data_IF_610213597314
#
_entry.id   IF_610213597314
#
_cell.length_a   1.000
_cell.length_b   1.000
_cell.length_c   1.000
_cell.angle_alpha   90.00
_cell.angle_beta   90.00
_cell.angle_gamma   90.00
#
_symmetry.space_group_name_H-M   'P 1'
#
loop_
_entity.id
_entity.type
_entity.pdbx_description
1 polymer ?
#
# COMPACT_ATOMS: atom_id res chain seq x y z
N UNK A 1 11.93 -5.54 -28.10
CA UNK A 1 12.07 -5.54 -26.17
C UNK A 1 12.21 -4.00 -26.33
N UNK A 2 11.17 -3.15 -26.04
CA UNK A 2 11.22 -2.25 -25.60
C UNK A 2 11.17 -1.60 -24.35
N UNK A 3 11.90 -1.32 -23.82
CA UNK A 3 12.41 -0.93 -21.99
C UNK A 3 10.57 0.05 -22.06
N UNK A 4 9.78 -0.07 -21.71
CA UNK A 4 8.99 0.88 -21.11
C UNK A 4 9.41 1.10 -19.77
N UNK A 5 10.06 2.39 -20.08
CA UNK A 5 10.21 3.18 -18.89
C UNK A 5 9.05 3.93 -18.27
N UNK A 6 8.65 3.09 -17.37
CA UNK A 6 7.49 3.82 -16.19
C UNK A 6 8.34 5.01 -15.67
N UNK A 7 8.46 6.46 -16.21
CA UNK A 7 8.39 7.23 -15.80
C UNK A 7 7.23 7.56 -15.27
N UNK A 8 7.13 8.05 -13.64
CA UNK A 8 6.19 9.11 -13.34
C UNK A 8 5.61 9.81 -14.05
N UNK A 9 4.59 10.15 -13.93
CA UNK A 9 4.02 11.56 -15.16
C UNK A 9 4.80 12.47 -14.61
N UNK A 10 5.18 13.19 -15.12
CA UNK A 10 6.17 14.38 -14.50
C UNK A 10 5.51 15.38 -13.53
N UNK A 11 4.08 14.79 -13.79
CA UNK A 11 3.16 15.88 -12.33
C UNK A 11 3.08 15.29 -11.05
N UNK A 12 3.15 14.21 -10.96
CA UNK A 12 2.87 13.66 -9.22
C UNK A 12 4.78 13.63 -8.71
N UNK A 13 5.79 13.79 -8.96
CA UNK A 13 7.23 13.95 -8.90
C UNK A 13 7.44 15.82 -8.77
N UNK A 14 6.95 16.06 -9.63
CA UNK A 14 7.16 17.49 -9.71
C UNK A 14 5.79 18.41 -8.53
N UNK A 15 4.83 17.74 -8.36
CA UNK A 15 4.20 17.93 -7.02
C UNK A 15 4.46 18.22 -6.18
N UNK A 16 5.30 16.66 -5.71
CA UNK A 16 5.61 16.28 -4.53
C UNK A 16 7.00 17.21 -4.26
N UNK A 17 8.17 17.26 -5.12
CA UNK A 17 8.84 18.40 -5.11
C UNK A 17 8.65 20.08 -4.68
N UNK A 18 7.31 20.05 -5.15
CA UNK A 18 6.75 21.71 -4.69
C UNK A 18 6.13 21.30 -3.32
N UNK A 19 5.47 20.16 -3.22
CA UNK A 19 5.29 19.81 -1.40
C UNK A 19 6.83 20.47 -0.45
N UNK A 20 7.71 19.50 -0.92
CA UNK A 20 8.74 19.38 -0.32
C UNK A 20 9.56 21.06 0.06
N UNK A 21 9.24 21.98 -1.08
CA UNK A 21 9.92 23.43 -1.18
C UNK A 21 9.09 24.07 -0.03
N UNK A 22 7.56 23.95 -0.21
CA UNK A 22 6.47 24.40 0.50
C UNK A 22 6.91 24.38 2.27
N UNK A 23 7.41 22.96 2.40
CA UNK A 23 7.78 22.63 3.74
C UNK A 23 9.53 23.34 4.31
N UNK A 24 10.06 23.16 3.17
CA UNK A 24 11.51 24.03 3.22
C UNK A 24 11.27 25.02 3.53
N UNK A 25 9.99 26.49 2.87
CA UNK A 25 9.99 27.42 2.71
C UNK A 25 9.51 27.34 4.58
N UNK A 26 8.16 26.81 5.02
CA UNK A 26 7.57 27.10 6.31
C UNK A 26 8.74 27.05 7.32
N UNK A 27 9.76 25.53 7.50
CA UNK A 27 10.67 25.41 8.05
C UNK A 27 11.34 27.02 8.45
N UNK A 28 12.23 27.60 7.17
CA UNK A 28 12.61 28.89 7.15
C UNK A 28 12.46 29.97 7.98
N UNK A 29 10.69 30.17 7.30
CA UNK A 29 10.05 30.94 8.16
C UNK A 29 10.09 30.50 9.60
N UNK A 30 9.93 29.48 10.14
CA UNK A 30 9.76 29.29 11.40
C UNK A 30 11.20 29.41 12.42
N UNK A 31 12.29 28.93 11.46
CA UNK A 31 13.81 29.26 12.01
C UNK A 31 13.93 30.89 11.98
N UNK A 32 13.53 31.70 11.14
CA UNK A 32 13.56 33.52 11.09
C UNK A 32 12.41 33.70 12.34
N UNK A 33 11.29 33.35 12.61
CA UNK A 33 10.88 33.61 13.86
C UNK A 33 11.46 33.55 15.06
N UNK A 34 12.03 32.21 15.27
CA UNK A 34 12.79 32.04 16.63
C UNK A 34 13.82 32.80 16.54
N UNK A 35 15.08 32.83 15.33
CA UNK A 35 15.82 34.16 15.69
C UNK A 35 15.42 35.18 16.14
N UNK A 36 14.04 35.85 15.56
CA UNK A 36 13.39 37.29 15.90
C UNK A 36 13.30 36.94 17.18
N UNK A 37 12.75 35.78 18.19
CA UNK A 37 12.57 35.71 19.34
C UNK A 37 13.64 35.98 20.09
N UNK A 38 14.55 35.34 19.58
CA UNK A 38 15.66 35.36 20.38
C UNK A 38 16.29 36.76 20.77
N UNK A 39 16.43 37.51 19.89
CA UNK A 39 16.48 39.10 19.29
C UNK A 39 15.70 39.93 20.20
N UNK A 40 14.73 39.53 20.66
CA UNK A 40 13.75 40.41 21.53
C UNK A 40 14.51 40.04 23.01
N UNK A 41 14.46 38.93 23.01
CA UNK A 41 15.02 38.25 24.37
C UNK A 41 16.01 39.31 25.21
N UNK A 42 17.17 39.11 23.99
CA UNK A 42 18.72 39.59 24.20
C UNK A 42 18.15 41.61 24.62
N UNK A 43 17.59 42.18 23.67
CA UNK A 43 16.78 43.39 23.95
C UNK A 43 15.86 43.57 25.44
N UNK A 44 15.47 42.68 25.19
CA UNK A 44 14.30 42.94 26.74
C UNK A 44 15.23 42.81 28.02
N UNK A 45 16.00 42.26 28.10
CA UNK A 45 17.31 42.05 28.99
C UNK A 45 18.55 43.70 28.94
N UNK A 46 18.96 44.13 27.92
CA UNK A 46 19.12 45.20 28.02
C UNK A 46 18.46 46.74 28.51
N UNK A 47 17.18 45.93 28.28
CA UNK A 47 16.04 47.33 28.51
C UNK A 47 15.79 47.06 29.98
N UNK A 48 16.20 45.96 30.62
CA UNK A 48 15.97 45.85 31.53
C UNK A 48 17.18 46.41 32.81
N UNK A 49 18.40 46.14 32.39
CA UNK A 49 19.77 46.50 32.76
C UNK A 49 19.60 48.02 32.66
N UNK A 50 19.33 48.70 31.62
CA UNK A 50 19.15 50.18 31.41
C UNK A 50 17.80 50.59 32.83
N UNK A 51 17.14 50.21 32.41
CA UNK A 51 15.67 50.41 33.57
C UNK A 51 16.53 50.43 35.35
N UNK A 52 17.60 49.78 35.52
CA UNK A 52 17.82 49.76 36.61
C UNK A 52 18.95 51.31 36.41
N UNK A 53 19.74 51.55 35.53
CA UNK A 53 20.45 52.72 35.88
C UNK A 53 19.54 54.12 35.64
N UNK A 54 18.65 54.01 34.86
CA UNK A 54 17.86 54.98 35.00
C UNK A 54 16.72 55.33 36.05
N UNK A 55 16.83 54.54 37.49
CA UNK A 55 16.32 54.24 38.45
C UNK A 55 16.67 54.98 39.34
N UNK A 56 18.02 55.77 38.89
CA UNK A 56 19.05 56.52 39.74
C UNK A 56 19.29 58.10 38.94
N UNK A 57 19.40 58.09 37.74
CA UNK A 57 19.84 59.30 37.01
C UNK A 57 18.44 59.95 36.27
N UNK A 58 17.21 59.00 35.99
CA UNK A 58 16.33 59.69 34.86
C UNK A 58 16.50 59.21 33.55
N UNK A 59 15.41 58.84 32.87
CA UNK A 59 15.34 58.22 31.09
C UNK A 59 16.03 58.91 30.57
N UNK A 60 17.37 58.25 29.68
CA UNK A 60 18.13 59.22 28.77
C UNK A 60 17.84 58.39 27.31
N UNK A 61 18.44 58.82 26.12
CA UNK A 61 18.13 58.55 24.93
C UNK A 61 18.63 57.06 24.55
N UNK A 62 19.38 56.47 25.29
CA UNK A 62 19.74 54.77 25.15
C UNK A 62 18.44 54.01 25.78
N UNK A 63 18.09 54.46 26.91
CA UNK A 63 17.21 53.36 27.23
C UNK A 63 15.10 54.21 26.41
N UNK A 64 15.52 55.14 25.50
CA UNK A 64 13.94 55.29 24.80
C UNK A 64 14.50 54.49 23.82
N UNK A 65 15.65 54.18 22.96
CA UNK A 65 15.86 53.58 21.96
C UNK A 65 16.21 51.70 22.19
N UNK A 66 16.20 51.71 23.62
CA UNK A 66 15.99 49.92 23.96
C UNK A 66 14.72 49.82 23.92
N UNK A 67 13.60 50.75 24.46
CA UNK A 67 12.12 50.30 24.38
C UNK A 67 11.62 50.51 22.91
N UNK A 68 12.13 51.37 22.51
CA UNK A 68 11.68 51.35 20.59
C UNK A 68 12.17 49.69 20.15
N UNK A 69 12.99 49.25 20.24
CA UNK A 69 13.66 48.38 19.55
C UNK A 69 13.13 46.94 20.35
N UNK A 70 12.64 46.95 21.22
CA UNK A 70 11.82 46.08 22.06
C UNK A 70 10.17 46.16 21.20
N UNK A 71 10.27 47.37 21.23
CA UNK A 71 8.18 47.49 20.84
C UNK A 71 8.33 47.10 19.23
N UNK A 72 9.49 47.30 18.50
CA UNK A 72 9.53 47.26 17.17
C UNK A 72 9.76 45.38 16.85
N UNK A 73 10.29 44.99 17.61
CA UNK A 73 10.75 43.44 17.92
C UNK A 73 9.28 42.61 18.06
N UNK A 74 8.63 43.04 18.64
CA UNK A 74 7.44 42.45 19.33
C UNK A 74 6.39 42.47 18.22
N UNK A 75 6.30 43.46 17.16
CA UNK A 75 5.44 44.05 16.35
C UNK A 75 5.44 43.00 15.44
N UNK A 76 7.17 42.61 14.85
CA UNK A 76 7.70 41.72 14.16
C UNK A 76 7.39 40.40 14.44
N UNK A 77 7.71 39.96 15.67
CA UNK A 77 6.67 38.52 16.27
C UNK A 77 5.31 38.37 16.34
N UNK A 78 4.74 39.55 16.30
CA UNK A 78 2.89 39.10 16.13
C UNK A 78 2.75 39.46 14.56
N UNK A 79 3.64 39.78 13.48
CA UNK A 79 3.50 39.65 12.16
C UNK A 79 3.56 38.28 12.04
N UNK A 80 4.70 37.59 12.13
CA UNK A 80 5.06 36.09 12.20
C UNK A 80 4.02 34.88 12.37
N UNK A 81 3.81 35.47 13.66
CA UNK A 81 2.59 34.54 14.58
C UNK A 81 1.37 34.55 13.29
N UNK A 82 1.29 35.62 13.57
CA UNK A 82 -0.56 36.04 12.68
C UNK A 82 -0.56 35.88 11.10
N UNK A 83 0.43 36.22 10.65
CA UNK A 83 0.70 36.68 9.08
C UNK A 83 1.56 35.36 8.25
N UNK A 84 2.61 35.33 8.53
CA UNK A 84 3.96 34.65 8.01
C UNK A 84 3.59 33.34 7.99
N UNK A 85 3.51 32.55 9.32
CA UNK A 85 3.29 31.31 9.77
C UNK A 85 2.07 30.68 9.35
N UNK A 86 0.74 31.36 9.26
CA UNK A 86 -0.37 30.64 9.29
C UNK A 86 -0.27 30.58 7.58
N UNK A 87 0.58 31.99 6.77
CA UNK A 87 0.34 31.79 5.40
C UNK A 87 1.19 30.79 4.85
N UNK A 88 2.28 30.49 5.27
CA UNK A 88 3.41 29.42 5.31
C UNK A 88 2.33 28.35 5.42
N UNK A 89 1.73 27.83 6.54
CA UNK A 89 1.01 26.38 7.10
C UNK A 89 -0.15 26.36 5.95
N UNK A 90 -0.83 27.29 5.51
CA UNK A 90 -1.98 26.89 3.99
C UNK A 90 -1.25 26.14 3.30
N UNK A 91 0.02 27.36 2.62
CA UNK A 91 0.90 27.00 1.43
C UNK A 91 1.53 25.22 1.59
N UNK A 92 1.61 25.03 2.52
CA UNK A 92 1.94 23.44 2.54
C UNK A 92 1.12 22.24 2.61
N UNK A 93 -0.60 22.76 3.77
CA UNK A 93 -1.24 21.98 3.02
C UNK A 93 -2.22 22.04 1.79
N UNK A 94 -1.91 22.96 1.34
CA UNK A 94 -2.33 22.97 -0.53
C UNK A 94 -1.57 21.97 -1.38
N UNK A 95 -0.39 22.48 -1.02
CA UNK A 95 0.73 21.26 -2.13
C UNK A 95 0.87 20.11 -1.38
N UNK A 96 0.61 19.95 -0.25
CA UNK A 96 0.63 18.47 0.04
C UNK A 96 -1.09 17.49 -0.64
N UNK A 97 -1.89 18.40 -0.30
CA UNK A 97 -3.13 18.15 -1.31
C UNK A 97 -3.01 17.90 -2.85
N UNK A 98 -2.20 18.58 -3.86
CA UNK A 98 -2.14 18.59 -4.69
C UNK A 98 -1.25 17.68 -4.77
N UNK A 99 -0.19 17.41 -4.40
CA UNK A 99 0.73 16.34 -4.56
C UNK A 99 -0.07 14.56 -3.92
N UNK A 100 -0.51 14.91 -3.35
CA UNK A 100 -1.73 13.28 -2.80
C UNK A 100 -2.39 13.17 -4.02
N UNK A 101 -3.75 14.39 -4.73
CA UNK A 101 -4.33 13.99 -5.77
C UNK A 101 -3.55 13.97 -6.78
N UNK A 102 -2.19 13.65 -7.52
CA UNK A 102 -1.39 14.10 -8.90
C UNK A 102 -1.17 12.17 -8.52
N UNK A 103 -0.30 11.56 -7.27
CA UNK A 103 -0.55 10.26 -6.89
C UNK A 103 -1.61 9.49 -7.14
N UNK A 104 -3.14 9.82 -6.89
CA UNK A 104 -3.85 9.26 -6.68
C UNK A 104 -4.41 8.77 -8.34
N UNK A 105 -4.41 10.08 -8.86
CA UNK A 105 -4.61 9.94 -10.51
C UNK A 105 -3.71 9.44 -11.22
N UNK A 106 -2.53 9.20 -10.83
CA UNK A 106 -1.02 8.36 -11.47
C UNK A 106 -1.81 7.17 -11.38
N UNK A 107 -2.02 6.56 -10.21
CA UNK A 107 -2.52 5.13 -9.70
C UNK A 107 -3.87 4.80 -10.67
N UNK A 108 -4.84 5.68 -10.84
CA UNK A 108 -5.90 5.64 -11.92
C UNK A 108 -5.48 5.30 -13.08
N UNK A 109 -4.45 6.13 -13.49
CA UNK A 109 -4.38 6.22 -15.02
C UNK A 109 -3.52 4.83 -15.30
N UNK A 110 -2.39 4.35 -14.17
CA UNK A 110 -1.99 2.98 -14.56
C UNK A 110 -2.87 1.75 -14.57
N UNK A 111 -3.96 1.83 -13.65
CA UNK A 111 -4.76 1.04 -13.22
C UNK A 111 -6.09 0.49 -14.57
N UNK A 112 -6.59 1.93 -15.16
CA UNK A 112 -7.27 2.31 -16.20
C UNK A 112 -6.39 1.23 -17.17
N UNK A 113 -5.02 1.92 -17.66
CA UNK A 113 -4.39 1.23 -18.66
C UNK A 113 -4.54 -0.31 -18.85
N UNK A 114 -3.95 -0.95 -17.43
CA UNK A 114 -4.18 -2.46 -17.63
C UNK A 114 -5.85 -2.80 -17.67
N UNK A 115 -6.28 -2.35 -17.15
CA UNK A 115 -8.05 -2.99 -17.54
C UNK A 115 -7.95 -2.69 -18.94
N UNK A 116 -7.83 -1.53 -19.57
CA UNK A 116 -7.94 -1.28 -21.36
C UNK A 116 -7.26 -3.08 -22.16
N UNK A 117 -5.99 -2.97 -21.71
CA UNK A 117 -5.18 -3.75 -22.20
C UNK A 117 -5.54 -5.07 -22.12
N UNK A 118 -6.04 -5.25 -20.75
CA UNK A 118 -6.78 -6.64 -20.38
C UNK A 118 -8.03 -6.77 -21.21
N UNK A 119 -8.70 -5.97 -21.55
CA UNK A 119 -10.13 -6.07 -22.17
C UNK A 119 -9.91 -6.59 -23.67
N UNK A 120 -9.04 -5.47 -23.97
CA UNK A 120 -8.48 -5.65 -25.56
C UNK A 120 -7.94 -6.98 -25.74
N UNK A 121 -7.22 -7.53 -25.03
CA UNK A 121 -6.92 -8.75 -25.17
C UNK A 121 -8.26 -9.64 -24.76
N UNK A 122 -8.91 -9.42 -24.22
CA UNK A 122 -9.90 -10.40 -23.80
C UNK A 122 -10.81 -10.64 -25.05
N UNK A 123 -11.18 -9.35 -25.61
CA UNK A 123 -11.63 -8.86 -27.19
C UNK A 123 -11.11 -9.76 -27.71
N UNK A 124 -9.61 -9.83 -27.77
CA UNK A 124 -9.40 -10.27 -29.05
C UNK A 124 -9.14 -11.83 -28.69
N UNK A 125 -9.26 -12.42 -27.87
CA UNK A 125 -9.23 -14.07 -27.97
C UNK A 125 -9.92 -14.89 -27.61
N UNK A 126 -10.90 -14.28 -26.80
CA UNK A 126 -12.76 -14.57 -26.62
C UNK A 126 -12.90 -15.27 -27.88
N UNK A 127 -13.18 -15.23 -29.22
CA UNK A 127 -14.06 -15.36 -30.31
C UNK A 127 -12.83 -17.14 -30.69
N UNK A 128 -11.80 -17.36 -29.75
CA UNK A 128 -10.84 -18.46 -30.72
C UNK A 128 -11.04 -19.51 -29.54
N UNK A 129 -11.09 -18.38 -28.15
CA UNK A 129 -11.40 -19.60 -26.99
C UNK A 129 -13.10 -19.82 -26.87
N UNK A 130 -13.67 -19.52 -27.21
CA UNK A 130 -15.79 -20.06 -27.45
C UNK A 130 -15.31 -20.85 -28.25
N UNK A 131 -14.92 -20.57 -29.62
CA UNK A 131 -14.75 -21.54 -30.80
C UNK A 131 -14.37 -23.30 -30.51
N UNK A 132 -13.03 -22.71 -29.51
CA UNK A 132 -12.26 -24.17 -29.07
C UNK A 132 -13.44 -24.43 -28.27
N UNK A 133 -13.66 -24.41 -27.17
CA UNK A 133 -14.82 -24.63 -26.18
C UNK A 133 -16.80 -25.13 -26.85
N UNK A 134 -16.47 -24.94 -27.40
CA UNK A 134 -17.71 -25.22 -28.60
C UNK A 134 -17.48 -26.46 -29.31
N UNK A 135 -16.29 -26.29 -30.03
CA UNK A 135 -15.74 -27.72 -30.84
C UNK A 135 -15.64 -29.02 -29.67
N UNK A 136 -14.88 -28.63 -28.66
CA UNK A 136 -15.07 -29.42 -27.57
C UNK A 136 -16.37 -30.45 -26.70
N UNK A 137 -16.90 -29.45 -26.46
CA UNK A 137 -18.04 -29.64 -26.36
C UNK A 137 -19.13 -30.30 -27.23
N UNK A 138 -18.64 -29.72 -28.92
CA UNK A 138 -19.22 -31.43 -29.39
C UNK A 138 -18.78 -32.35 -29.69
N UNK A 139 -17.34 -32.62 -29.18
CA UNK A 139 -16.31 -33.61 -29.61
C UNK A 139 -17.41 -34.53 -28.32
N UNK A 140 -17.17 -33.81 -27.12
CA UNK A 140 -17.74 -34.59 -26.39
C UNK A 140 -19.05 -35.25 -26.47
N UNK A 141 -20.18 -34.28 -26.43
CA UNK A 141 -21.50 -34.77 -26.83
C UNK A 141 -21.69 -36.17 -28.37
N UNK A 142 -20.69 -36.06 -29.11
CA UNK A 142 -20.59 -37.07 -29.91
C UNK A 142 -19.97 -38.31 -29.11
N UNK A 143 -18.86 -38.23 -28.42
CA UNK A 143 -18.52 -39.44 -27.99
C UNK A 143 -19.08 -40.11 -27.11
N UNK A 144 -20.11 -39.30 -25.86
CA UNK A 144 -20.99 -39.50 -25.03
C UNK A 144 -22.14 -40.35 -26.07
N UNK A 145 -22.46 -40.09 -26.87
CA UNK A 145 -23.79 -40.39 -27.72
C UNK A 145 -23.04 -42.10 -28.35
N UNK A 146 -22.14 -41.87 -28.79
CA UNK A 146 -21.15 -42.92 -29.08
C UNK A 146 -21.15 -44.57 -28.12
N UNK A 147 -20.70 -43.87 -26.83
CA UNK A 147 -20.79 -44.57 -25.64
C UNK A 147 -22.09 -44.90 -25.02
N UNK A 148 -22.60 -44.50 -25.21
CA UNK A 148 -24.49 -44.97 -24.88
C UNK A 148 -24.82 -46.15 -26.01
N UNK A 149 -24.80 -45.25 -26.97
CA UNK A 149 -25.22 -46.50 -28.32
C UNK A 149 -24.83 -47.78 -27.46
N UNK A 150 -23.01 -47.66 -27.64
CA UNK A 150 -22.69 -49.21 -27.23
C UNK A 150 -22.56 -50.27 -26.60
N UNK A 151 -22.87 -48.71 -25.20
CA UNK A 151 -22.88 -49.43 -23.64
C UNK A 151 -24.51 -50.18 -24.05
N UNK A 152 -25.59 -49.95 -24.76
CA UNK A 152 -26.94 -50.42 -24.64
C UNK A 152 -26.84 -51.68 -25.41
N UNK A 153 -26.11 -51.96 -26.64
CA UNK A 153 -25.81 -53.10 -26.80
C UNK A 153 -24.41 -53.80 -26.52
N UNK A 154 -24.04 -54.13 -25.39
CA UNK A 154 -23.17 -54.50 -24.70
C UNK A 154 -22.59 -56.17 -25.29
N UNK A 155 -21.44 -56.20 -25.73
CA UNK A 155 -21.31 -57.60 -26.45
C UNK A 155 -21.19 -58.48 -24.82
N UNK A 156 -21.09 -59.89 -24.90
CA UNK A 156 -21.38 -60.89 -23.67
C UNK A 156 -19.96 -60.87 -22.69
N UNK A 157 -19.60 -60.54 -21.76
CA UNK A 157 -18.69 -60.60 -20.88
C UNK A 157 -17.74 -58.81 -20.95
N UNK A 158 -18.16 -57.87 -21.84
CA UNK A 158 -17.36 -57.03 -21.51
C UNK A 158 -17.64 -55.91 -20.75
N UNK A 159 -17.13 -55.25 -20.40
CA UNK A 159 -17.32 -53.81 -19.19
C UNK A 159 -17.97 -53.13 -19.64
N UNK A 160 -18.72 -52.13 -18.92
CA UNK A 160 -19.19 -50.90 -19.67
C UNK A 160 -18.10 -49.84 -19.98
N UNK A 161 -18.23 -48.82 -21.33
CA UNK A 161 -17.12 -47.72 -21.41
C UNK A 161 -17.35 -46.85 -20.76
N UNK A 162 -16.57 -46.30 -19.96
CA UNK A 162 -16.60 -44.93 -19.30
C UNK A 162 -17.37 -43.77 -20.10
N UNK A 163 -17.61 -42.75 -19.49
CA UNK A 163 -17.61 -41.72 -20.28
C UNK A 163 -16.65 -40.69 -20.12
N UNK A 164 -16.40 -40.40 -21.34
CA UNK A 164 -15.13 -39.75 -22.10
C UNK A 164 -14.84 -38.66 -21.04
N UNK A 165 -15.63 -37.53 -20.03
CA UNK A 165 -15.31 -36.65 -19.53
C UNK A 165 -15.27 -37.28 -18.16
N UNK A 166 -15.49 -38.34 -17.95
CA UNK A 166 -15.28 -38.40 -16.12
C UNK A 166 -13.76 -39.17 -16.44
N UNK A 167 -13.11 -39.80 -17.64
CA UNK A 167 -11.66 -40.33 -17.54
C UNK A 167 -10.59 -39.29 -17.02
N UNK A 168 -11.35 -38.15 -17.84
CA UNK A 168 -10.16 -36.68 -17.20
C UNK A 168 -10.60 -35.90 -16.38
N UNK A 169 -11.77 -36.14 -15.77
CA UNK A 169 -11.90 -36.20 -14.42
C UNK A 169 -11.38 -36.41 -12.96
N UNK A 170 -11.22 -37.51 -13.50
CA UNK A 170 -10.51 -38.57 -12.20
C UNK A 170 -8.81 -38.39 -12.41
N UNK A 171 -8.44 -37.97 -13.52
CA UNK A 171 -7.27 -37.82 -13.14
C UNK A 171 -6.57 -37.04 -11.92
N UNK A 172 -6.04 -37.24 -11.13
CA UNK A 172 -4.81 -36.47 -10.55
C UNK A 172 -5.07 -34.82 -10.37
N UNK A 173 -5.34 -34.11 -9.08
CA UNK A 173 -5.35 -32.71 -9.34
C UNK A 173 -4.02 -32.28 -10.14
N UNK A 174 -3.70 -30.96 -10.34
CA UNK A 174 -2.40 -30.72 -10.36
C UNK A 174 -2.13 -30.09 -9.50
N UNK A 175 -0.72 -30.58 -9.14
CA UNK A 175 -0.06 -30.33 -7.56
C UNK A 175 -0.13 -28.33 -7.82
N UNK A 176 -0.16 -27.77 -6.33
CA UNK A 176 0.30 -26.31 -6.16
C UNK A 176 1.30 -25.64 -7.11
N UNK A 177 1.09 -24.84 -7.79
CA UNK A 177 2.20 -24.12 -8.69
C UNK A 177 2.42 -22.76 -7.90
N UNK A 178 4.30 -22.52 -7.57
CA UNK A 178 4.25 -21.25 -7.41
C UNK A 178 4.66 -20.59 -8.60
N UNK A 179 3.89 -19.29 -8.53
CA UNK A 179 3.70 -18.49 -9.81
C UNK A 179 4.90 -17.17 -9.89
N UNK A 180 4.64 -16.51 -8.22
CA UNK A 180 5.83 -16.20 -7.81
C UNK A 180 6.74 -16.30 -6.55
N UNK A 181 7.99 -16.06 -6.23
CA UNK A 181 8.55 -16.13 -5.18
C UNK A 181 9.48 -14.94 -4.86
N UNK A 182 8.79 -14.32 -3.77
CA UNK A 182 10.33 -12.81 -3.27
C UNK A 182 10.35 -12.88 -2.07
N UNK A 183 11.76 -12.74 -1.21
CA UNK A 183 11.77 -12.82 0.02
C UNK A 183 11.30 -11.13 0.55
N UNK A 184 11.04 -11.58 1.60
CA UNK A 184 10.22 -9.90 2.37
C UNK A 184 10.75 -9.96 3.69
N UNK A 185 10.89 -8.43 4.22
CA UNK A 185 10.84 -8.48 5.68
C UNK A 185 9.36 -8.16 6.22
N UNK A 186 8.91 -9.18 7.11
CA UNK A 186 7.76 -8.75 8.08
C UNK A 186 7.89 -8.97 9.50
N UNK A 187 6.86 -8.22 9.98
CA UNK A 187 7.34 -8.18 11.41
C UNK A 187 6.47 -9.76 11.92
N UNK A 188 7.15 -10.66 12.86
CA UNK A 188 6.65 -11.65 13.56
C UNK A 188 6.74 -11.89 14.87
N UNK A 189 6.01 -12.43 15.76
CA UNK A 189 6.39 -12.74 17.22
C UNK A 189 7.58 -13.20 17.44
N UNK A 190 8.37 -12.77 18.06
CA UNK A 190 9.49 -13.23 18.59
C UNK A 190 9.56 -14.77 19.23
N UNK A 191 8.18 -15.15 19.76
CA UNK A 191 8.16 -16.05 20.28
C UNK A 191 7.85 -17.18 19.65
N UNK A 192 6.89 -17.32 18.43
CA UNK A 192 6.53 -18.40 17.21
C UNK A 192 7.10 -17.78 16.08
N UNK A 193 7.58 -16.92 15.58
CA UNK A 193 7.86 -16.65 14.25
C UNK A 193 7.02 -16.80 13.52
N UNK A 194 5.46 -16.21 13.78
CA UNK A 194 4.33 -16.16 12.82
C UNK A 194 4.16 -14.44 12.43
N UNK A 195 4.27 -14.61 11.38
CA UNK A 195 4.16 -12.86 10.77
C UNK A 195 2.59 -12.74 11.54
N UNK A 196 2.88 -11.27 11.36
CA UNK A 196 1.98 -10.64 11.89
C UNK A 196 1.04 -9.66 10.67
N UNK A 197 -0.74 -9.58 10.74
CA UNK A 197 -0.96 -9.03 9.79
C UNK A 197 -0.87 -7.35 9.70
N UNK A 198 -0.90 -7.06 8.35
CA UNK A 198 -1.27 -5.87 7.97
C UNK A 198 -1.78 -4.56 9.36
N UNK A 199 -2.65 -5.19 9.39
CA UNK A 199 -3.39 -4.55 10.76
C UNK A 199 -2.89 -4.59 12.39
N UNK A 200 -1.93 -5.46 12.80
CA UNK A 200 -1.05 -5.88 13.57
C UNK A 200 0.19 -4.72 13.55
N UNK A 201 0.58 -4.89 12.10
CA UNK A 201 1.66 -3.95 12.04
C UNK A 201 1.61 -2.65 12.62
N UNK A 202 0.34 -2.13 12.58
CA UNK A 202 -0.31 -0.62 12.61
C UNK A 202 0.11 -0.64 13.69
N UNK A 203 0.08 -1.49 14.85
CA UNK A 203 0.31 -1.62 16.23
C UNK A 203 1.78 -1.87 17.00
N UNK A 204 2.39 -1.86 15.97
CA UNK A 204 3.95 -1.77 16.55
C UNK A 204 4.55 -1.02 17.04
N UNK A 205 5.21 -1.39 18.23
CA UNK A 205 5.94 0.51 18.60
C UNK A 205 7.73 -0.36 18.99
N UNK A 206 8.44 0.46 18.29
CA UNK A 206 10.23 -0.11 18.53
C UNK A 206 10.28 1.16 19.83
N UNK A 207 11.15 0.47 20.64
CA UNK A 207 11.50 1.55 21.77
C UNK A 207 13.03 1.93 21.33
N UNK A 208 14.03 3.03 21.67
CA UNK A 208 14.73 3.53 21.87
C UNK A 208 15.87 2.27 21.82
N UNK A 209 15.71 1.44 23.16
CA UNK A 209 16.90 0.26 22.88
C UNK A 209 16.71 -1.04 21.95
N UNK A 210 15.94 -0.60 20.92
CA UNK A 210 16.27 -1.45 19.62
C UNK A 210 15.09 -2.75 19.53
N UNK A 211 14.22 -3.04 20.86
CA UNK A 211 13.26 -4.14 20.77
C UNK A 211 11.83 -3.45 20.42
N UNK A 212 11.23 -4.66 19.50
CA UNK A 212 9.94 -4.12 19.26
C UNK A 212 8.96 -4.51 19.98
N UNK A 213 7.65 -4.25 19.94
CA UNK A 213 6.52 -4.60 20.72
C UNK A 213 5.07 -4.41 19.93
N UNK A 214 4.01 -5.39 20.13
CA UNK A 214 2.91 -5.02 19.42
C UNK A 214 1.90 -4.46 20.65
N UNK A 215 1.23 -3.29 20.46
CA UNK A 215 0.01 -2.91 21.65
C UNK A 215 -0.96 -2.71 20.93
N UNK A 216 -1.75 -3.81 21.63
CA UNK A 216 -3.33 -3.58 21.77
C UNK A 216 -4.11 -3.14 22.08
N UNK A 217 -3.85 -1.89 22.64
CA UNK A 217 -4.98 -1.20 22.80
C UNK A 217 -3.86 0.58 22.98
N UNK A 218 -4.19 1.64 22.53
CA UNK A 218 -3.78 2.92 22.61
C UNK A 218 -4.02 3.10 24.17
N UNK A 219 -3.05 3.43 25.03
CA UNK A 219 -2.48 3.82 26.03
C UNK A 219 -2.59 2.94 26.97
N UNK A 220 -2.11 1.64 27.02
CA UNK A 220 -2.00 0.58 28.60
C UNK A 220 -0.89 1.29 29.33
N UNK A 221 -1.04 0.69 30.57
CA UNK A 221 -0.66 1.11 31.74
C UNK A 221 0.64 -0.02 32.01
N UNK A 222 1.80 0.46 32.26
CA UNK A 222 3.16 0.00 32.62
C UNK A 222 3.01 -1.90 32.65
N UNK A 223 2.16 -2.54 33.54
CA UNK A 223 1.86 -4.15 33.39
C UNK A 223 0.98 -4.54 32.94
N UNK A 224 0.76 -3.91 31.43
CA UNK A 224 0.17 -4.79 30.06
C UNK A 224 1.03 -5.51 29.69
N UNK A 225 1.15 -6.95 29.67
CA UNK A 225 1.87 -7.85 28.56
C UNK A 225 1.99 -7.36 27.29
N UNK A 226 3.14 -6.92 26.94
CA UNK A 226 4.00 -6.57 25.93
C UNK A 226 4.71 -7.92 25.14
N UNK A 227 3.92 -7.92 24.03
CA UNK A 227 3.94 -9.18 22.94
C UNK A 227 5.03 -8.81 22.54
N UNK A 228 6.39 -9.14 22.59
CA UNK A 228 7.87 -9.38 21.98
C UNK A 228 7.47 -9.27 20.08
N UNK A 229 8.04 -8.67 19.13
CA UNK A 229 8.04 -8.37 17.75
C UNK A 229 9.21 -8.08 17.41
N UNK A 230 9.65 -8.80 16.39
CA UNK A 230 10.94 -8.72 15.85
C UNK A 230 11.08 -8.23 14.38
N UNK A 231 11.82 -7.79 13.40
CA UNK A 231 11.46 -8.26 11.73
C UNK A 231 12.27 -9.83 11.60
N UNK A 232 11.86 -9.94 10.72
CA UNK A 232 12.13 -11.86 9.57
C UNK A 232 12.05 -11.50 8.66
N UNK A 233 12.88 -12.32 7.91
CA UNK A 233 13.10 -12.62 6.33
C UNK A 233 11.65 -13.88 6.07
N UNK A 234 10.93 -13.88 5.46
CA UNK A 234 9.67 -14.53 4.75
C UNK A 234 9.92 -14.98 3.38
N UNK A 235 9.83 -15.51 2.52
CA UNK A 235 9.76 -16.18 1.57
C UNK A 235 8.25 -15.89 1.48
N UNK A 236 7.49 -14.94 0.49
CA UNK A 236 6.31 -15.05 0.20
C UNK A 236 6.04 -15.33 -1.36
N UNK A 237 5.14 -16.65 -1.62
CA UNK A 237 4.85 -17.61 -2.51
C UNK A 237 3.66 -17.01 -2.66
N UNK A 238 4.14 -16.69 -4.34
CA UNK A 238 2.15 -16.62 -4.59
C UNK A 238 1.59 -17.83 -5.09
N UNK A 239 0.62 -18.53 -4.86
CA UNK A 239 0.57 -20.26 -5.36
C UNK A 239 -0.45 -20.10 -6.37
N UNK A 240 -1.14 -20.79 -7.85
CA UNK A 240 -1.92 -21.28 -7.87
C UNK A 240 -2.42 -22.51 -7.78
N UNK A 241 -3.46 -22.41 -6.70
CA UNK A 241 -4.01 -23.24 -5.97
C UNK A 241 -4.18 -24.84 -7.10
N UNK A 242 -3.89 -25.90 -6.26
CA UNK A 242 -4.31 -27.27 -7.07
C UNK A 242 -5.84 -27.11 -8.02
N UNK A 243 -5.11 -27.55 -9.29
CA UNK A 243 -6.85 -27.63 -9.86
C UNK A 243 -7.74 -28.77 -9.57
N UNK A 244 -8.41 -28.61 -8.67
CA UNK A 244 -9.06 -29.70 -8.80
C UNK A 244 -10.39 -29.99 -9.96
N UNK A 245 -10.09 -30.70 -10.65
CA UNK A 245 -10.74 -31.15 -11.60
C UNK A 245 -11.99 -31.77 -11.60
N UNK A 246 -12.59 -32.29 -10.45
CA UNK A 246 -13.62 -32.57 -9.81
C UNK A 246 -14.60 -31.63 -9.46
N UNK A 247 -14.36 -30.77 -8.62
CA UNK A 247 -15.28 -29.02 -8.45
C UNK A 247 -15.43 -28.39 -9.55
N UNK A 248 -15.12 -28.79 -10.72
CA UNK A 248 -15.92 -27.89 -11.68
C UNK A 248 -17.16 -28.45 -12.62
N UNK A 249 -17.56 -27.41 -12.92
CA UNK A 249 -19.07 -28.27 -13.47
C UNK A 249 -18.13 -29.00 -15.03
N UNK A 250 -19.73 -29.86 -15.08
CA UNK A 250 -19.16 -30.93 -16.48
C UNK A 250 -19.00 -30.50 -17.79
N UNK A 251 -18.13 -30.35 -18.49
CA UNK A 251 -17.96 -29.30 -19.70
C UNK A 251 -19.64 -29.38 -20.70
N UNK A 252 -19.68 -30.85 -20.80
CA UNK A 252 -20.92 -31.16 -21.35
C UNK A 252 -22.34 -30.41 -20.86
N UNK A 253 -22.01 -29.76 -19.64
CA UNK A 253 -23.52 -29.70 -19.18
C UNK A 253 -23.19 -27.88 -18.55
N UNK A 254 -22.35 -27.17 -18.84
CA UNK A 254 -22.14 -25.96 -18.45
C UNK A 254 -22.80 -25.08 -19.40
N UNK A 255 -23.20 -24.44 -19.39
CA UNK A 255 -24.29 -23.09 -20.30
C UNK A 255 -23.04 -22.36 -20.35
N UNK A 256 -22.35 -22.42 -21.54
CA UNK A 256 -21.09 -21.34 -22.34
C UNK A 256 -21.67 -19.76 -22.71
N UNK A 257 -23.39 -19.53 -21.72
CA UNK A 257 -23.76 -17.56 -22.01
C UNK A 257 -22.74 -17.27 -21.35
N UNK A 258 -22.94 -15.98 -20.80
CA UNK A 258 -21.99 -15.12 -20.38
C UNK A 258 -21.25 -15.73 -19.17
N UNK A 259 -19.80 -16.00 -19.13
CA UNK A 259 -19.59 -16.95 -18.36
C UNK A 259 -19.24 -16.63 -16.84
N UNK A 260 -20.52 -17.57 -16.18
CA UNK A 260 -19.98 -16.70 -14.87
C UNK A 260 -20.03 -18.47 -14.23
N UNK A 261 -18.88 -18.77 -14.77
CA UNK A 261 -18.40 -20.13 -13.30
C UNK A 261 -17.59 -19.14 -12.26
N UNK A 262 -18.13 -19.10 -11.37
CA UNK A 262 -17.24 -18.49 -10.09
C UNK A 262 -16.14 -19.58 -9.90
N UNK A 263 -15.21 -19.16 -10.38
CA UNK A 263 -13.22 -19.15 -10.60
C UNK A 263 -13.16 -19.03 -9.03
N UNK A 264 -13.23 -20.10 -7.97
CA UNK A 264 -12.08 -20.32 -7.01
C UNK A 264 -10.53 -20.06 -7.21
N UNK A 265 -10.25 -19.73 -8.84
CA UNK A 265 -8.98 -19.62 -8.91
C UNK A 265 -8.23 -18.36 -8.60
N UNK A 266 -8.38 -17.80 -7.32
CA UNK A 266 -7.94 -16.40 -6.31
C UNK A 266 -6.44 -17.08 -6.23
N UNK A 267 -5.40 -16.26 -6.87
CA UNK A 267 -4.33 -17.01 -6.37
C UNK A 267 -3.87 -16.45 -4.82
N UNK A 268 -3.42 -17.58 -4.16
CA UNK A 268 -3.08 -17.41 -2.42
C UNK A 268 -2.02 -16.88 -2.20
N UNK A 269 -1.74 -16.05 -1.19
CA UNK A 269 -0.10 -15.86 -0.71
C UNK A 269 0.24 -16.67 0.47
N UNK A 270 1.16 -17.49 0.42
CA UNK A 270 1.83 -18.42 1.43
C UNK A 270 2.85 -17.64 1.69
N UNK A 271 3.08 -16.99 3.20
CA UNK A 271 4.28 -16.64 3.67
C UNK A 271 5.10 -18.09 4.30
N UNK A 272 6.26 -17.99 4.16
CA UNK A 272 7.15 -19.11 5.08
C UNK A 272 7.92 -18.52 5.46
N UNK A 273 8.35 -18.86 6.57
CA UNK A 273 9.48 -18.26 7.57
C UNK A 273 10.55 -18.36 7.30
N UNK A 274 11.94 -17.83 6.42
CA UNK A 274 13.18 -17.85 6.62
C UNK A 274 13.68 -18.67 7.75
N UNK A 275 14.59 -19.04 7.89
CA UNK A 275 15.96 -19.69 8.79
C UNK A 275 16.98 -18.58 9.10
N UNK A 276 16.70 -18.09 10.37
CA UNK A 276 17.88 -17.67 10.20
C UNK A 276 19.20 -17.59 10.25
N UNK A 277 19.87 -17.27 9.33
CA UNK A 277 21.52 -17.80 9.09
C UNK A 277 22.04 -16.92 10.03
#
# INVERSE_FOLDING_TARGET
>A
MSKVSNGLPATAVEAEKVALAARAAQQSMSDRRAAAAAELAKAEARLAELAVAVSASGPDADFEKAADEVSRLRTRLETYDDQVLPSANRNVEASEARAAEARRHDAYMEAKRLADAAAAELVAQFPTLSALLTRLQAQIAEADAAVERVNSDLPHGMPPLLEPEGRVRDQQSRDEEAVDETTIECWAFTTTGVRLTDEQVAHVRVHEGGGAYLSTDGAMPASASRTAVEKRSFRRVEIHPAQDWRKGGRLGTIDLGFLTVPTANQTRVRFELLPRD
#
